data_IF_542388480530
#
_entry.id   IF_542388480530
#
_cell.length_a   1.000
_cell.length_b   1.000
_cell.length_c   1.000
_cell.angle_alpha   90.00
_cell.angle_beta   90.00
_cell.angle_gamma   90.00
#
_symmetry.space_group_name_H-M   'P 1'
#
loop_
_entity.id
_entity.type
_entity.pdbx_description
1 polymer ?
#
# COMPACT_ATOMS: atom_id res chain seq x y z
N UNK A 1 -16.10 -25.22 11.25
CA UNK A 1 -14.76 -23.72 12.31
C UNK A 1 -15.75 -22.92 11.60
N UNK A 2 -16.99 -22.83 12.31
CA UNK A 2 -17.76 -21.40 12.53
C UNK A 2 -16.94 -20.15 13.32
N UNK A 3 -16.25 -19.21 12.30
CA UNK A 3 -15.49 -18.10 12.79
C UNK A 3 -16.28 -17.15 13.41
N UNK A 4 -17.24 -17.04 12.70
CA UNK A 4 -18.28 -15.69 12.87
C UNK A 4 -19.71 -15.77 13.60
N UNK A 5 -19.60 -14.94 14.55
CA UNK A 5 -21.01 -14.92 15.05
C UNK A 5 -22.06 -15.19 14.16
N UNK A 6 -23.22 -15.59 13.91
CA UNK A 6 -24.65 -15.80 13.26
C UNK A 6 -25.58 -15.85 13.82
N UNK A 7 -26.66 -15.24 13.13
CA UNK A 7 -27.87 -15.07 14.44
C UNK A 7 -28.47 -16.62 13.71
N UNK A 8 -29.82 -16.62 14.86
CA UNK A 8 -30.06 -18.04 14.90
C UNK A 8 -31.70 -17.55 15.25
N UNK A 9 -32.03 -17.50 14.24
CA UNK A 9 -34.37 -17.72 14.79
C UNK A 9 -34.55 -18.76 15.89
N UNK A 10 -35.06 -18.45 16.76
CA UNK A 10 -35.65 -19.25 17.92
C UNK A 10 -37.01 -18.42 17.89
N UNK A 11 -37.92 -19.45 18.54
CA UNK A 11 -39.55 -19.14 18.56
C UNK A 11 -39.43 -17.95 19.77
N UNK A 12 -38.73 -17.64 19.91
CA UNK A 12 -38.86 -16.23 21.05
C UNK A 12 -38.18 -15.15 20.24
N UNK A 13 -37.18 -15.47 19.04
CA UNK A 13 -36.82 -14.06 18.05
C UNK A 13 -35.49 -14.77 17.55
N UNK A 14 -34.37 -13.38 17.56
CA UNK A 14 -33.54 -14.03 16.77
C UNK A 14 -32.28 -13.38 18.27
N UNK A 15 -31.11 -14.47 18.46
CA UNK A 15 -29.96 -15.04 19.39
C UNK A 15 -29.20 -14.61 18.25
N UNK A 16 -27.75 -13.93 18.83
CA UNK A 16 -26.74 -14.61 18.51
C UNK A 16 -25.71 -15.58 19.06
N UNK A 17 -25.10 -16.34 18.22
CA UNK A 17 -24.46 -17.56 18.66
C UNK A 17 -22.85 -16.99 18.70
N UNK A 18 -22.70 -16.98 19.71
CA UNK A 18 -21.30 -16.24 19.53
C UNK A 18 -20.09 -17.90 19.30
N UNK A 19 -20.28 -18.86 20.27
CA UNK A 19 -19.86 -20.19 19.85
C UNK A 19 -20.40 -21.47 20.23
N UNK A 20 -19.80 -22.24 20.07
CA UNK A 20 -19.97 -23.77 20.21
C UNK A 20 -19.03 -24.81 20.65
N UNK A 21 -19.36 -26.01 21.55
CA UNK A 21 -18.57 -26.44 21.98
C UNK A 21 -17.33 -26.81 21.28
N UNK A 22 -17.86 -27.05 20.25
CA UNK A 22 -16.19 -27.69 19.07
C UNK A 22 -15.63 -26.85 18.44
N UNK A 23 -15.97 -25.35 18.59
CA UNK A 23 -15.75 -23.97 18.34
C UNK A 23 -13.87 -23.54 18.52
N UNK A 24 -13.28 -23.52 18.47
CA UNK A 24 -11.71 -23.38 18.47
C UNK A 24 -11.75 -21.57 18.89
N UNK A 25 -13.38 -20.65 18.74
CA UNK A 25 -13.87 -19.71 19.10
C UNK A 25 -13.05 -18.63 17.83
N UNK A 26 -13.30 -17.11 18.95
CA UNK A 26 -13.12 -16.49 17.83
C UNK A 26 -11.12 -16.07 17.33
N UNK A 27 -10.98 -16.36 16.43
CA UNK A 27 -9.72 -15.83 15.64
C UNK A 27 -9.50 -14.80 15.29
N UNK A 28 -10.36 -13.55 14.64
CA UNK A 28 -10.30 -12.74 14.52
C UNK A 28 -11.48 -11.67 14.04
N UNK A 29 -11.19 -10.25 14.29
CA UNK A 29 -12.41 -9.27 14.82
C UNK A 29 -13.34 -8.87 13.74
N UNK A 30 -14.69 -9.33 14.26
CA UNK A 30 -15.75 -9.33 13.44
C UNK A 30 -15.73 -7.89 12.37
N UNK A 31 -15.55 -6.84 12.61
CA UNK A 31 -15.25 -5.72 11.85
C UNK A 31 -13.97 -5.60 11.20
N UNK A 32 -12.80 -6.84 10.83
CA UNK A 32 -11.77 -6.52 10.77
C UNK A 32 -10.78 -5.20 11.50
N UNK A 33 -10.32 -4.73 10.96
CA UNK A 33 -9.30 -3.55 11.61
C UNK A 33 -10.01 -2.57 11.85
N UNK A 34 -10.82 -1.99 12.27
CA UNK A 34 -11.56 -0.54 12.78
C UNK A 34 -10.80 0.27 12.96
N UNK A 35 -10.09 0.93 13.45
CA UNK A 35 -9.24 1.64 13.59
C UNK A 35 -8.76 2.47 12.10
N UNK A 36 -8.24 1.40 11.47
CA UNK A 36 -7.92 1.55 10.02
C UNK A 36 -8.90 2.08 9.17
N UNK A 37 -10.01 1.66 9.31
CA UNK A 37 -11.43 1.53 8.35
C UNK A 37 -11.76 3.22 9.00
N UNK A 38 -11.47 3.31 10.61
CA UNK A 38 -11.31 5.24 11.03
C UNK A 38 -10.75 6.02 10.38
N UNK A 39 -9.62 5.76 10.08
CA UNK A 39 -8.59 6.64 9.50
C UNK A 39 -8.69 7.14 8.23
N UNK A 40 -9.23 5.87 7.66
CA UNK A 40 -9.31 5.76 5.83
C UNK A 40 -10.85 6.57 5.47
N UNK A 41 -11.57 6.49 6.47
CA UNK A 41 -13.01 7.59 6.77
C UNK A 41 -12.69 8.90 7.04
N UNK A 42 -12.15 9.05 7.80
CA UNK A 42 -11.78 10.61 8.58
C UNK A 42 -10.87 11.54 7.54
N UNK A 43 -9.94 10.35 6.91
CA UNK A 43 -8.90 10.97 5.56
C UNK A 43 -10.21 11.63 4.30
N UNK A 44 -11.02 10.65 3.96
CA UNK A 44 -11.63 10.98 2.95
C UNK A 44 -12.91 11.86 3.32
N UNK A 45 -12.98 12.57 4.41
CA UNK A 45 -13.65 13.15 4.67
C UNK A 45 -12.99 14.61 4.72
N UNK A 46 -12.29 14.35 5.36
CA UNK A 46 -10.99 15.67 5.73
C UNK A 46 -10.43 16.24 4.03
N UNK A 47 -10.48 15.36 3.04
CA UNK A 47 -10.03 16.01 1.49
C UNK A 47 -11.03 16.10 0.94
N UNK A 48 -12.26 15.33 0.98
CA UNK A 48 -13.52 15.21 0.28
C UNK A 48 -13.39 15.07 -1.59
N UNK A 49 -14.29 15.48 -2.44
CA UNK A 49 -14.21 14.91 -3.31
C UNK A 49 -13.17 15.63 -4.61
N UNK A 50 -12.93 16.74 -3.98
CA UNK A 50 -12.00 17.72 -5.23
C UNK A 50 -10.30 16.82 -4.64
N UNK A 51 -10.65 17.42 -3.13
CA UNK A 51 -8.80 17.21 -2.58
C UNK A 51 -8.43 15.40 -2.84
N UNK A 52 -9.51 14.46 -3.27
CA UNK A 52 -9.16 12.75 -3.17
C UNK A 52 -8.61 13.04 -4.66
N UNK A 53 -9.48 13.87 -5.56
CA UNK A 53 -9.01 13.90 -7.21
C UNK A 53 -7.24 14.68 -6.96
N UNK A 54 -7.39 15.83 -6.27
CA UNK A 54 -6.10 16.56 -6.03
C UNK A 54 -4.60 15.85 -5.67
N UNK A 55 -5.10 14.35 -4.58
CA UNK A 55 -3.90 13.73 -4.16
C UNK A 55 -3.39 12.59 -5.59
N UNK A 56 -4.27 12.35 -6.10
CA UNK A 56 -3.92 11.62 -6.68
C UNK A 56 -3.27 12.51 -8.71
N UNK A 57 -3.56 13.62 -8.78
CA UNK A 57 -3.06 14.31 -9.56
C UNK A 57 -1.44 14.33 -9.30
N UNK A 58 -1.36 14.69 -8.05
CA UNK A 58 -0.09 15.34 -7.65
C UNK A 58 0.60 13.93 -7.70
N UNK A 59 0.20 12.59 -7.30
CA UNK A 59 1.36 11.67 -6.72
C UNK A 59 1.57 11.32 -8.66
N UNK A 60 0.71 11.91 -9.36
CA UNK A 60 1.38 11.13 -10.93
C UNK A 60 2.29 12.14 -11.24
N UNK A 61 1.91 13.42 -11.05
CA UNK A 61 2.68 14.51 -11.19
C UNK A 61 4.06 14.69 -10.65
N UNK A 62 4.49 14.32 -9.44
CA UNK A 62 5.76 13.57 -8.60
C UNK A 62 6.31 12.92 -9.51
N UNK A 63 5.81 11.55 -9.57
CA UNK A 63 6.39 9.97 -10.72
C UNK A 63 6.92 10.87 -11.43
N UNK A 64 6.21 11.47 -12.69
CA UNK A 64 6.85 11.94 -13.91
C UNK A 64 8.00 12.87 -13.93
N UNK A 65 7.84 13.95 -12.78
CA UNK A 65 8.83 14.88 -12.51
C UNK A 65 10.14 13.84 -11.94
N UNK A 66 10.45 13.10 -10.91
CA UNK A 66 11.08 12.74 -11.12
C UNK A 66 11.85 11.69 -11.87
N UNK A 67 10.86 11.23 -12.31
CA UNK A 67 11.18 10.06 -13.96
C UNK A 67 12.04 10.88 -14.79
N UNK A 68 11.39 11.76 -14.96
CA UNK A 68 12.46 12.83 -16.18
C UNK A 68 13.84 13.58 -15.67
N UNK A 69 13.69 14.23 -14.05
CA UNK A 69 14.65 14.34 -13.59
C UNK A 69 16.16 13.24 -13.70
N UNK A 70 15.68 11.84 -13.53
CA UNK A 70 16.67 10.76 -13.23
C UNK A 70 16.80 10.14 -14.18
N UNK A 71 16.05 10.05 -15.50
CA UNK A 71 16.36 9.39 -17.13
C UNK A 71 17.51 9.88 -17.27
N UNK A 72 18.11 10.92 -17.04
CA UNK A 72 19.50 11.00 -17.75
C UNK A 72 20.70 10.78 -17.05
N UNK A 73 20.54 9.89 -16.01
CA UNK A 73 21.45 9.42 -15.04
C UNK A 73 21.51 8.09 -14.50
N UNK A 74 20.23 7.44 -14.96
CA UNK A 74 19.54 6.12 -15.01
C UNK A 74 19.31 5.10 -16.05
N UNK A 75 19.39 4.10 -16.25
CA UNK A 75 18.61 3.52 -17.45
C UNK A 75 17.12 3.63 -16.91
N UNK A 76 15.98 4.24 -17.55
CA UNK A 76 14.88 3.78 -17.77
C UNK A 76 14.10 2.93 -18.40
N UNK A 77 13.95 1.50 -18.31
CA UNK A 77 13.47 0.36 -18.86
C UNK A 77 12.08 0.96 -19.67
N UNK A 78 11.33 2.07 -18.96
CA UNK A 78 9.76 2.05 -19.50
C UNK A 78 9.96 3.52 -19.79
N UNK A 79 10.72 4.55 -21.17
CA UNK A 79 10.51 5.64 -21.44
C UNK A 79 9.15 5.84 -21.12
N UNK A 80 8.11 6.20 -20.75
CA UNK A 80 6.27 6.42 -20.71
C UNK A 80 6.03 7.32 -19.81
N UNK A 81 4.89 7.73 -20.13
CA UNK A 81 4.09 8.53 -18.82
C UNK A 81 4.10 7.82 -17.91
N UNK A 82 4.21 7.60 -16.78
CA UNK A 82 3.53 6.70 -15.70
C UNK A 82 2.50 6.87 -14.64
N UNK A 83 1.82 6.49 -14.07
CA UNK A 83 0.99 6.79 -12.97
C UNK A 83 1.60 7.23 -11.68
N UNK A 84 1.46 6.66 -10.43
CA UNK A 84 1.96 6.98 -9.27
C UNK A 84 3.50 6.41 -8.69
N UNK A 85 4.44 5.39 -9.65
CA UNK A 85 5.39 5.05 -10.19
C UNK A 85 6.07 4.45 -10.77
N UNK A 86 7.38 4.60 -10.97
CA UNK A 86 8.16 4.11 -12.17
C UNK A 86 9.54 3.36 -11.52
N UNK A 87 10.12 2.94 -12.47
CA UNK A 87 11.42 1.91 -12.29
C UNK A 87 12.29 2.38 -13.11
N UNK A 88 13.65 2.50 -11.63
CA UNK A 88 15.00 2.79 -12.48
C UNK A 88 15.51 1.68 -12.81
N UNK A 89 16.69 1.09 -13.41
CA UNK A 89 17.41 0.13 -13.22
C UNK A 89 18.93 0.30 -13.09
N UNK A 90 20.03 -0.57 -12.57
CA UNK A 90 21.01 -0.03 -12.36
C UNK A 90 22.22 -0.73 -13.76
N UNK A 91 21.87 -1.07 -14.84
CA UNK A 91 21.97 -1.37 -16.20
C UNK A 91 22.81 -0.07 -16.45
N UNK A 92 23.79 -0.39 -17.18
CA UNK A 92 25.21 0.73 -17.47
C UNK A 92 25.40 1.73 -16.56
N UNK A 93 25.30 1.77 -14.88
CA UNK A 93 26.36 2.18 -14.08
C UNK A 93 27.51 1.74 -14.12
N UNK A 94 28.64 2.24 -14.01
CA UNK A 94 29.91 1.71 -14.10
C UNK A 94 30.50 0.99 -12.85
N UNK A 95 31.53 0.45 -12.44
CA UNK A 95 32.34 -0.15 -11.26
C UNK A 95 31.15 -1.32 -11.01
N UNK A 96 30.49 -2.11 -11.36
CA UNK A 96 29.43 -3.26 -11.19
C UNK A 96 28.59 -2.81 -9.81
N UNK A 97 28.69 -1.84 -9.85
CA UNK A 97 27.01 -0.98 -9.05
C UNK A 97 25.86 -1.48 -9.15
N UNK A 98 25.16 -2.23 -7.90
CA UNK A 98 24.11 -2.63 -8.08
C UNK A 98 22.85 -2.01 -7.75
N UNK A 99 22.09 -2.43 -7.78
CA UNK A 99 20.57 -1.69 -6.83
C UNK A 99 20.46 -1.73 -5.53
N UNK A 100 20.89 -2.82 -4.71
CA UNK A 100 21.55 -2.90 -3.80
C UNK A 100 22.41 -1.55 -2.85
N UNK A 101 23.49 -1.47 -3.86
CA UNK A 101 24.47 -0.55 -3.38
C UNK A 101 24.11 0.92 -3.53
N UNK A 102 22.76 1.54 -4.54
CA UNK A 102 22.67 2.52 -4.33
C UNK A 102 21.39 2.29 -3.27
N UNK A 103 20.63 1.40 -3.25
CA UNK A 103 19.48 1.39 -2.10
C UNK A 103 20.09 1.98 -0.71
N UNK A 104 20.88 1.00 -0.42
CA UNK A 104 22.05 1.58 0.76
C UNK A 104 22.90 2.73 1.19
N UNK A 105 23.16 3.51 -0.23
CA UNK A 105 24.10 4.61 -0.13
C UNK A 105 22.83 5.47 0.23
N UNK A 106 22.27 5.58 0.01
CA UNK A 106 20.69 6.69 -0.48
C UNK A 106 20.07 6.65 1.34
N UNK A 107 21.10 5.36 2.24
CA UNK A 107 20.28 5.82 3.42
C UNK A 107 21.43 6.98 3.87
N UNK A 108 22.15 6.22 3.79
CA UNK A 108 23.25 7.34 4.21
C UNK A 108 23.14 8.89 3.84
N UNK A 109 22.20 9.24 3.51
CA UNK A 109 21.24 10.55 2.51
C UNK A 109 20.34 10.90 3.33
N UNK A 110 19.74 9.63 4.46
CA UNK A 110 18.82 9.83 5.01
C UNK A 110 17.00 9.77 4.81
N UNK A 111 17.51 9.24 3.33
CA UNK A 111 16.19 8.43 2.77
C UNK A 111 16.53 6.91 2.79
N UNK A 112 15.03 6.74 2.72
CA UNK A 112 14.78 5.33 2.92
C UNK A 112 14.52 4.55 1.18
N UNK A 113 15.69 4.34 1.43
CA UNK A 113 15.52 3.03 -0.66
C UNK A 113 14.78 2.24 -0.58
N UNK A 114 13.76 1.87 -1.37
CA UNK A 114 12.24 1.02 -1.22
C UNK A 114 12.86 0.01 -2.29
N UNK A 115 13.19 -1.53 -1.56
CA UNK A 115 13.49 -2.48 -2.34
C UNK A 115 12.71 -2.82 -3.55
N UNK A 116 13.70 -2.99 -4.09
CA UNK A 116 13.34 -3.57 -5.77
C UNK A 116 12.87 -4.99 -6.08
N UNK A 117 12.21 -5.25 -6.14
CA UNK A 117 11.03 -6.51 -6.70
C UNK A 117 11.53 -7.33 -8.12
N UNK A 118 12.60 -7.71 -8.42
CA UNK A 118 12.99 -8.25 -9.53
C UNK A 118 12.11 -9.79 -9.72
N UNK A 119 11.10 -9.64 -10.70
CA UNK A 119 10.61 -9.69 -11.68
C UNK A 119 11.45 -10.89 -12.86
#
# INVERSE_FOLDING_TARGET
ISLNPFIIATEQGFVCREKTNNSIGRIKCFWGNFGVIVRAYAYILALGAEGLKRVGQIAVLNANYLRVLLKEKYHLPYDRICQHEFVLSDRGIENNITTEDIAKRILDYGLYGKKLEVE
#
